data_IF_015664560533
#
_entry.id   IF_015664560533
#
_cell.length_a   1.000
_cell.length_b   1.000
_cell.length_c   1.000
_cell.angle_alpha   90.00
_cell.angle_beta   90.00
_cell.angle_gamma   90.00
#
_symmetry.space_group_name_H-M   'P 1'
#
loop_
_entity.id
_entity.type
_entity.pdbx_description
1 polymer ?
#
# COMPACT_ATOMS: atom_id res chain seq x y z
N UNK A 1 -15.87 -37.45 8.78
CA UNK A 1 -15.11 -37.81 8.04
C UNK A 1 -14.94 -36.77 7.34
N UNK A 2 -14.95 -35.74 6.91
CA UNK A 2 -14.05 -35.14 7.36
C UNK A 2 -13.92 -34.39 6.11
N UNK A 3 -13.61 -32.90 5.30
CA UNK A 3 -12.90 -32.31 4.70
C UNK A 3 -13.34 -30.85 5.03
N UNK A 4 -12.89 -30.41 5.85
CA UNK A 4 -12.56 -29.20 6.13
C UNK A 4 -11.84 -28.89 5.44
N UNK A 5 -12.32 -27.49 4.52
CA UNK A 5 -11.26 -26.96 3.24
C UNK A 5 -10.86 -25.43 4.73
N UNK A 6 -9.86 -25.69 4.96
CA UNK A 6 -9.30 -24.66 6.06
C UNK A 6 -8.79 -23.51 4.93
N UNK A 7 -9.66 -22.64 4.37
CA UNK A 7 -9.39 -21.43 4.05
C UNK A 7 -8.07 -20.83 4.88
N UNK A 8 -7.14 -21.09 4.57
CA UNK A 8 -5.55 -19.97 5.41
C UNK A 8 -6.18 -18.95 4.54
N UNK A 9 -6.79 -17.89 5.43
CA UNK A 9 -6.74 -16.73 5.39
C UNK A 9 -5.33 -16.15 5.11
N UNK A 10 -5.07 -15.84 4.06
CA UNK A 10 -4.04 -15.16 3.44
C UNK A 10 -3.86 -13.60 3.88
N UNK A 11 -3.87 -13.04 5.23
CA UNK A 11 -3.71 -12.08 5.63
C UNK A 11 -2.73 -10.98 5.25
N UNK A 12 -1.74 -10.92 3.68
CA UNK A 12 -0.68 -10.60 3.43
C UNK A 12 -1.14 -9.13 2.57
N UNK A 13 -2.18 -8.75 2.98
CA UNK A 13 -2.58 -7.23 2.55
C UNK A 13 -2.56 -6.29 3.73
N UNK A 14 -1.92 -5.10 4.04
CA UNK A 14 -1.38 -4.43 4.96
C UNK A 14 -2.69 -4.01 5.60
N UNK A 15 -3.00 -4.15 7.14
CA UNK A 15 -3.76 -3.94 8.36
C UNK A 15 -3.46 -2.60 8.60
N UNK A 16 -4.29 -1.41 7.79
CA UNK A 16 -4.32 -0.05 8.90
C UNK A 16 -5.49 0.71 7.79
N UNK A 17 -6.46 1.46 9.11
CA UNK A 17 -6.52 2.06 10.17
C UNK A 17 -7.58 2.69 10.69
N UNK A 18 -8.29 2.91 12.13
CA UNK A 18 -9.44 3.22 12.61
C UNK A 18 -9.71 4.37 12.32
N UNK A 19 -11.25 4.08 11.64
CA UNK A 19 -12.02 5.51 11.44
C UNK A 19 -12.07 6.78 11.83
N UNK A 20 -11.71 7.58 10.68
CA UNK A 20 -12.38 9.02 10.49
C UNK A 20 -13.47 9.25 9.52
N UNK A 21 -14.03 9.74 9.19
CA UNK A 21 -15.05 9.81 7.61
C UNK A 21 -14.32 10.18 6.73
N UNK A 22 -13.96 8.47 5.81
CA UNK A 22 -13.62 8.75 4.36
C UNK A 22 -15.14 8.03 3.80
N UNK A 23 -14.87 8.46 2.56
CA UNK A 23 -16.11 7.66 1.34
C UNK A 23 -15.12 6.30 0.93
N UNK A 24 -16.13 5.61 0.79
CA UNK A 24 -15.53 4.61 0.42
C UNK A 24 -14.30 4.74 -0.72
N UNK A 25 -14.82 5.85 -1.49
CA UNK A 25 -13.77 6.01 -2.84
C UNK A 25 -11.81 6.51 -2.06
N UNK A 26 -12.24 7.18 -0.37
CA UNK A 26 -11.03 7.70 -0.11
C UNK A 26 -10.07 6.50 0.29
N UNK A 27 -11.03 5.65 1.08
CA UNK A 27 -10.49 4.38 1.63
C UNK A 27 -9.52 3.20 0.60
N UNK A 28 -10.59 3.26 -0.83
CA UNK A 28 -9.99 2.73 -2.14
C UNK A 28 -8.33 3.49 -2.74
N UNK A 29 -8.71 4.85 -2.83
CA UNK A 29 -7.60 5.52 -2.46
C UNK A 29 -6.11 5.04 -1.74
N UNK A 30 -6.51 5.61 -0.67
CA UNK A 30 -4.60 5.08 -0.14
C UNK A 30 -4.70 3.69 0.32
N UNK A 31 -5.92 2.83 0.11
CA UNK A 31 -5.53 1.23 -0.02
C UNK A 31 -4.59 1.12 -1.14
N UNK A 32 -5.04 1.40 -2.32
CA UNK A 32 -4.42 1.10 -3.56
C UNK A 32 -3.22 1.35 -3.70
N UNK A 33 -2.94 3.40 -3.71
CA UNK A 33 -1.35 3.68 -3.33
C UNK A 33 -0.80 2.62 -2.67
N UNK A 34 -0.76 2.41 -1.14
CA UNK A 34 -0.07 1.76 0.12
C UNK A 34 0.55 0.53 -0.99
N UNK A 35 -1.10 -0.13 -1.78
CA UNK A 35 -0.64 -1.16 -2.82
C UNK A 35 0.48 -1.63 -3.80
N UNK A 36 0.11 -0.35 -4.65
CA UNK A 36 1.38 -0.10 -5.76
C UNK A 36 2.93 0.32 -5.00
N UNK A 37 2.57 0.66 -3.93
CA UNK A 37 4.25 1.04 -3.09
C UNK A 37 4.83 -0.29 -3.09
N UNK A 38 3.96 -1.15 -2.12
CA UNK A 38 4.30 -2.84 -1.80
C UNK A 38 4.69 -3.35 -2.80
N UNK A 39 4.27 -3.53 -4.07
CA UNK A 39 4.18 -4.60 -4.74
C UNK A 39 5.44 -3.94 -5.67
N UNK A 40 5.80 -2.67 -5.84
CA UNK A 40 7.21 -2.05 -6.38
C UNK A 40 7.89 -2.38 -5.84
N UNK A 41 7.64 -2.23 -4.38
CA UNK A 41 9.27 -2.65 -3.67
C UNK A 41 9.06 -4.51 -3.96
N UNK A 42 7.96 -5.09 -3.75
CA UNK A 42 8.03 -6.64 -3.82
C UNK A 42 8.97 -7.15 -5.08
N UNK A 43 8.96 -6.22 -6.46
CA UNK A 43 8.99 -6.24 -8.01
C UNK A 43 10.72 -5.89 -7.70
N UNK A 44 10.86 -5.15 -7.20
CA UNK A 44 12.14 -4.64 -6.67
C UNK A 44 13.41 -5.79 -6.04
N UNK A 45 12.67 -6.49 -5.17
CA UNK A 45 13.90 -7.37 -4.10
C UNK A 45 14.02 -8.82 -5.08
N UNK A 46 12.60 -8.90 -5.75
CA UNK A 46 12.92 -10.01 -7.06
C UNK A 46 13.61 -10.19 -7.95
N UNK A 47 13.60 -8.71 -8.66
CA UNK A 47 14.94 -8.41 -9.44
C UNK A 47 16.77 -8.40 -9.15
N UNK A 48 16.71 -8.06 -7.24
CA UNK A 48 17.77 -7.83 -7.23
C UNK A 48 18.40 -9.09 -6.89
N UNK A 49 18.02 -10.47 -7.21
CA UNK A 49 18.18 -12.10 -6.84
C UNK A 49 18.37 -11.97 -6.00
N UNK A 50 18.38 -13.67 -5.37
CA UNK A 50 18.44 -14.15 -3.96
C UNK A 50 17.88 -14.89 -4.14
N UNK A 51 17.44 -16.08 -2.95
CA UNK A 51 16.84 -16.92 -2.37
C UNK A 51 15.37 -16.16 -2.06
N UNK A 52 15.09 -15.12 -2.46
CA UNK A 52 14.03 -14.81 -1.98
C UNK A 52 12.48 -15.06 -2.89
N UNK A 53 12.02 -16.35 -2.75
CA UNK A 53 10.62 -16.57 -2.86
C UNK A 53 9.81 -15.37 -3.15
N UNK A 54 8.57 -15.04 -4.13
CA UNK A 54 7.46 -13.95 -4.49
C UNK A 54 7.19 -14.31 -3.46
N UNK A 55 6.32 -14.63 -2.21
CA UNK A 55 6.13 -15.05 -0.83
C UNK A 55 6.59 -14.04 0.11
N UNK A 56 7.87 -14.20 -0.08
CA UNK A 56 8.89 -14.38 1.34
C UNK A 56 9.21 -12.59 0.42
N UNK A 57 9.27 -11.95 -1.10
CA UNK A 57 9.41 -10.64 -1.27
C UNK A 57 7.64 -9.76 -1.04
N UNK A 58 6.79 -10.12 -0.90
CA UNK A 58 5.55 -10.08 -0.87
C UNK A 58 5.59 -9.53 0.90
N UNK A 59 5.93 -10.49 1.43
CA UNK A 59 5.93 -10.34 3.02
C UNK A 59 6.90 -9.16 3.95
N UNK A 60 8.27 -9.09 2.82
CA UNK A 60 9.03 -8.15 3.15
C UNK A 60 9.02 -6.90 2.77
N UNK A 61 7.82 -7.05 2.08
CA UNK A 61 7.82 -5.64 1.58
C UNK A 61 6.68 -4.97 2.11
N UNK A 62 5.22 -5.51 2.76
CA UNK A 62 4.54 -5.01 3.78
C UNK A 62 5.22 -4.80 4.82
N UNK A 63 5.80 -5.46 5.21
CA UNK A 63 7.02 -5.47 6.84
C UNK A 63 7.68 -4.02 6.19
N UNK A 64 8.33 -3.82 5.14
CA UNK A 64 9.29 -2.16 5.03
C UNK A 64 7.86 -1.27 5.04
N UNK A 65 6.93 -1.29 4.43
CA UNK A 65 6.11 -0.61 4.64
C UNK A 65 5.85 0.14 5.66
N UNK A 66 5.28 -1.21 6.70
CA UNK A 66 5.08 -0.54 7.85
C UNK A 66 5.68 -0.47 8.92
N UNK A 67 6.68 -0.65 8.42
CA UNK A 67 7.94 -0.59 9.93
C UNK A 67 8.92 0.80 9.60
N UNK A 68 9.16 0.98 8.36
CA UNK A 68 9.91 2.25 7.56
C UNK A 68 9.25 3.73 7.77
N UNK A 69 8.28 4.26 8.35
CA UNK A 69 7.73 5.38 8.81
C UNK A 69 6.63 5.49 6.81
N UNK A 70 6.87 4.85 5.68
CA UNK A 70 6.35 4.98 4.72
C UNK A 70 5.01 5.01 4.21
N UNK A 71 4.13 3.95 5.25
CA UNK A 71 2.63 4.20 5.63
C UNK A 71 2.95 5.50 6.25
N UNK A 72 3.12 5.65 7.14
CA UNK A 72 2.37 6.66 7.88
C UNK A 72 2.50 8.24 7.14
N UNK A 73 3.72 8.34 6.47
CA UNK A 73 3.85 9.37 5.44
C UNK A 73 2.75 9.36 4.29
N UNK A 74 2.59 7.76 3.63
CA UNK A 74 1.92 8.32 2.93
C UNK A 74 0.05 8.28 2.97
N UNK A 75 -0.14 7.90 4.28
CA UNK A 75 -1.11 8.17 5.11
C UNK A 75 -1.45 9.18 5.23
N UNK A 76 -0.35 10.31 6.20
CA UNK A 76 -0.69 11.59 6.36
C UNK A 76 -1.25 12.18 4.34
N UNK A 77 -0.03 12.52 3.87
CA UNK A 77 0.01 12.92 2.59
C UNK A 77 -1.23 12.81 1.25
N UNK A 78 -2.06 11.60 1.67
CA UNK A 78 -3.25 11.16 0.53
C UNK A 78 -4.01 12.09 1.30
N UNK A 79 -4.20 11.91 2.49
CA UNK A 79 -5.25 12.45 3.29
C UNK A 79 -5.09 13.77 3.46
N UNK A 80 -4.25 14.61 3.65
CA UNK A 80 -3.80 16.11 2.66
C UNK A 80 -4.57 16.03 1.72
N UNK A 81 -3.87 15.56 0.30
CA UNK A 81 -3.85 15.57 -1.00
C UNK A 81 -6.11 15.86 -1.30
N UNK A 82 -6.38 14.87 -0.64
CA UNK A 82 -8.11 14.10 -0.77
C UNK A 82 -9.03 15.42 -0.36
N UNK A 83 -8.56 15.88 1.01
CA UNK A 83 -8.67 17.26 1.80
C UNK A 83 -8.71 18.65 0.74
N UNK A 84 -7.70 18.56 0.37
CA UNK A 84 -7.17 19.95 -0.47
C UNK A 84 -7.88 19.99 -1.31
N UNK A 85 -7.72 18.59 -2.56
CA UNK A 85 -8.63 18.53 -3.92
C UNK A 85 -9.76 18.06 -4.03
N UNK A 86 -10.28 17.82 -3.36
CA UNK A 86 -11.70 16.66 -3.49
C UNK A 86 -12.31 17.33 -4.42
N UNK A 87 -12.52 18.67 -5.06
CA UNK A 87 -13.30 19.00 -6.26
C UNK A 87 -12.64 18.96 -7.61
N UNK A 88 -11.63 18.96 -7.26
CA UNK A 88 -10.41 18.84 -8.74
C UNK A 88 -9.85 17.59 -9.23
N UNK A 89 -10.37 16.53 -9.39
CA UNK A 89 -10.38 15.60 -9.78
C UNK A 89 -8.76 15.52 -10.92
N UNK A 90 -8.49 16.02 -11.38
CA UNK A 90 -7.57 15.99 -12.17
C UNK A 90 -5.98 16.78 -10.94
N UNK A 91 -6.18 17.51 -10.47
CA UNK A 91 -4.97 17.98 -9.45
C UNK A 91 -4.81 16.39 -8.42
N UNK A 92 -6.21 16.23 -8.10
CA UNK A 92 -6.23 15.37 -7.27
C UNK A 92 -5.37 13.75 -7.49
N UNK A 93 -5.56 13.31 -8.63
CA UNK A 93 -4.90 12.17 -9.40
C UNK A 93 -3.41 12.58 -9.70
N UNK A 94 -3.10 13.62 -9.85
CA UNK A 94 -1.42 14.02 -9.88
C UNK A 94 -1.25 14.17 -8.46
N UNK A 95 -1.30 14.53 -7.71
CA UNK A 95 -1.06 14.53 -6.30
C UNK A 95 -0.71 13.27 -5.85
N UNK A 96 -1.77 12.09 -6.19
CA UNK A 96 -1.57 11.07 -5.50
C UNK A 96 -0.30 9.73 -6.15
N UNK A 97 0.05 10.31 -7.72
CA UNK A 97 0.85 9.78 -8.34
C UNK A 97 2.54 10.37 -7.68
N UNK A 98 2.44 11.58 -7.61
CA UNK A 98 3.35 12.44 -7.09
C UNK A 98 3.76 11.87 -5.37
N UNK A 99 2.74 11.37 -4.85
CA UNK A 99 3.13 11.24 -3.15
C UNK A 99 3.61 9.43 -3.80
N UNK A 100 3.09 8.33 -4.57
CA UNK A 100 3.43 7.04 -4.68
C UNK A 100 4.69 7.04 -5.17
N UNK A 101 5.27 8.19 -6.02
CA UNK A 101 6.67 8.22 -6.80
C UNK A 101 7.64 8.58 -6.01
N UNK A 102 6.97 9.48 -4.81
CA UNK A 102 8.23 10.10 -3.81
C UNK A 102 8.42 9.13 -2.61
N UNK A 103 7.51 8.35 -2.37
CA UNK A 103 7.62 6.98 -1.18
C UNK A 103 7.55 5.72 -1.37
N UNK A 104 8.22 5.59 -2.51
CA UNK A 104 8.74 4.78 -2.90
C UNK A 104 9.87 3.98 -2.04
N UNK A 105 9.86 2.70 -1.77
CA UNK A 105 10.82 1.96 -0.98
C UNK A 105 12.28 1.85 -1.72
N UNK A 106 11.96 1.67 -2.99
CA UNK A 106 13.33 1.52 -3.57
C UNK A 106 14.43 2.46 -4.11
N UNK A 107 15.15 2.76 -3.87
CA UNK A 107 16.45 3.70 -4.07
C UNK A 107 17.15 3.42 -4.88
#
# INVERSE_FOLDING_TARGET
KDSNLDVAESNALPSMCPFFMVSPMHKSIIHGAGCIIVFEYSFFLLQKGGDVTSRNALDLSVKEYETSGTQATVLSALQHAIKEHSNDHDTLMQAIIDIILTNRMCK
#
